data_IF_631358025323
#
_entry.id   IF_631358025323
#
_cell.length_a   1.000
_cell.length_b   1.000
_cell.length_c   1.000
_cell.angle_alpha   90.00
_cell.angle_beta   90.00
_cell.angle_gamma   90.00
#
_symmetry.space_group_name_H-M   'P 1'
#
loop_
_entity.id
_entity.type
_entity.pdbx_description
1 polymer ?
#
# COMPACT_ATOMS: atom_id res chain seq x y z
N UNK A 1 -18.16 -16.81 -25.95
CA UNK A 1 -17.32 -17.03 -23.96
C UNK A 1 -19.18 -17.29 -23.81
N UNK A 2 -20.15 -16.48 -23.80
CA UNK A 2 -21.35 -16.55 -23.09
C UNK A 2 -21.80 -17.94 -23.77
N UNK A 3 -21.54 -18.59 -24.40
CA UNK A 3 -22.32 -20.15 -24.74
C UNK A 3 -22.02 -21.53 -23.76
N UNK A 4 -21.10 -20.94 -23.27
CA UNK A 4 -20.29 -22.14 -22.25
C UNK A 4 -20.68 -22.08 -20.85
N UNK A 5 -20.96 -21.16 -20.18
CA UNK A 5 -21.54 -20.25 -18.50
C UNK A 5 -22.63 -20.36 -18.63
N UNK A 6 -24.11 -20.84 -18.43
CA UNK A 6 -25.33 -20.08 -18.71
C UNK A 6 -26.05 -19.33 -17.36
N UNK A 7 -25.06 -19.29 -16.25
CA UNK A 7 -25.49 -18.83 -14.78
C UNK A 7 -24.06 -18.11 -14.15
N UNK A 8 -23.73 -17.23 -13.23
CA UNK A 8 -22.87 -16.73 -12.77
C UNK A 8 -23.50 -17.92 -11.17
N UNK A 9 -24.77 -17.53 -10.75
CA UNK A 9 -25.27 -18.67 -9.50
C UNK A 9 -24.91 -19.78 -9.19
N UNK A 10 -24.23 -20.69 -9.83
CA UNK A 10 -24.28 -22.39 -9.55
C UNK A 10 -22.69 -22.35 -10.33
N UNK A 11 -21.83 -21.90 -10.07
CA UNK A 11 -20.67 -21.97 -10.11
C UNK A 11 -20.33 -22.48 -9.28
N UNK A 12 -19.45 -23.41 -8.86
CA UNK A 12 -18.74 -24.00 -7.77
C UNK A 12 -17.53 -22.75 -7.10
N UNK A 13 -17.41 -22.49 -5.93
CA UNK A 13 -16.59 -21.57 -5.55
C UNK A 13 -15.20 -21.12 -6.08
N UNK A 14 -14.52 -22.67 -6.29
CA UNK A 14 -13.23 -22.93 -6.75
C UNK A 14 -13.11 -22.28 -8.33
N UNK A 15 -14.27 -22.01 -8.91
CA UNK A 15 -14.38 -21.51 -10.75
C UNK A 15 -14.67 -20.50 -10.43
N UNK A 16 -15.31 -19.33 -9.05
CA UNK A 16 -16.09 -18.40 -9.32
C UNK A 16 -15.22 -17.02 -9.03
N UNK A 17 -15.03 -16.36 -10.48
CA UNK A 17 -14.41 -15.17 -10.58
C UNK A 17 -14.31 -14.11 -9.93
N UNK A 18 -15.03 -14.08 -8.76
CA UNK A 18 -15.31 -12.85 -7.96
C UNK A 18 -14.49 -13.77 -6.60
N UNK A 19 -14.18 -15.10 -6.27
CA UNK A 19 -13.75 -15.43 -5.57
C UNK A 19 -12.73 -14.64 -4.12
N UNK A 20 -11.13 -14.06 -5.62
CA UNK A 20 -10.43 -13.00 -4.55
C UNK A 20 -11.11 -11.95 -3.98
N UNK A 21 -12.26 -11.29 -4.64
CA UNK A 21 -13.03 -10.34 -4.21
C UNK A 21 -13.45 -10.91 -2.19
N UNK A 22 -14.23 -11.97 -2.75
CA UNK A 22 -15.12 -12.53 -1.12
C UNK A 22 -13.80 -12.74 -0.10
N UNK A 23 -12.32 -13.46 -0.46
CA UNK A 23 -11.58 -13.63 0.42
C UNK A 23 -11.16 -12.07 0.93
N UNK A 24 -10.96 -11.06 -0.06
CA UNK A 24 -10.49 -10.10 0.33
C UNK A 24 -11.14 -9.42 1.37
N UNK A 25 -12.78 -9.48 0.89
CA UNK A 25 -13.46 -9.13 2.29
C UNK A 25 -13.28 -9.61 3.33
N UNK A 26 -13.61 -10.83 3.82
CA UNK A 26 -12.98 -11.71 4.88
C UNK A 26 -11.83 -11.27 5.30
N UNK A 27 -10.80 -10.78 4.80
CA UNK A 27 -9.65 -10.87 5.38
C UNK A 27 -9.99 -9.50 6.10
N UNK A 28 -10.68 -8.41 5.37
CA UNK A 28 -11.05 -7.21 5.96
C UNK A 28 -11.85 -7.35 6.95
N UNK A 29 -12.92 -7.65 6.90
CA UNK A 29 -13.80 -8.27 7.95
C UNK A 29 -13.46 -8.47 9.18
N UNK A 30 -11.77 -9.43 9.08
CA UNK A 30 -11.49 -9.34 10.93
C UNK A 30 -10.70 -7.79 11.22
N UNK A 31 -9.77 -7.18 10.47
CA UNK A 31 -9.32 -6.28 10.21
C UNK A 31 -10.32 -5.35 10.84
N UNK A 32 -11.29 -5.20 10.18
CA UNK A 32 -12.37 -4.10 10.60
C UNK A 32 -12.98 -4.18 11.63
N UNK A 33 -13.27 -5.46 12.45
CA UNK A 33 -13.75 -5.52 13.56
C UNK A 33 -12.55 -5.54 14.81
N UNK A 34 -11.52 -5.25 14.19
CA UNK A 34 -10.79 -5.08 15.50
C UNK A 34 -10.24 -3.44 15.81
N UNK A 35 -10.11 -2.96 14.22
CA UNK A 35 -10.53 -1.15 13.93
C UNK A 35 -11.87 -0.46 15.10
N UNK A 36 -13.10 -1.41 14.51
CA UNK A 36 -14.03 -1.08 15.36
C UNK A 36 -14.07 -0.81 16.63
N UNK A 37 -13.52 -1.96 17.63
CA UNK A 37 -13.45 -2.59 18.42
C UNK A 37 -12.74 -1.76 19.31
N UNK A 38 -11.05 -1.09 18.56
CA UNK A 38 -10.86 0.06 19.26
C UNK A 38 -11.19 1.43 19.04
N UNK A 39 -12.03 1.54 18.26
CA UNK A 39 -12.63 3.31 18.44
C UNK A 39 -13.68 2.98 19.35
N UNK A 40 -14.53 1.74 19.76
CA UNK A 40 -15.98 1.78 20.71
C UNK A 40 -15.28 1.94 22.22
N UNK A 41 -14.08 1.44 22.38
CA UNK A 41 -13.26 0.94 23.51
C UNK A 41 -12.41 2.15 23.85
N UNK A 42 -12.05 3.22 22.78
CA UNK A 42 -11.07 3.76 23.01
C UNK A 42 -9.25 3.09 23.23
N UNK A 43 -9.44 2.21 22.86
CA UNK A 43 -8.27 1.12 23.43
C UNK A 43 -7.80 1.29 21.70
N UNK A 44 -6.37 2.05 21.38
CA UNK A 44 -5.65 2.15 20.18
C UNK A 44 -4.40 1.42 20.08
N UNK A 45 -4.25 0.28 20.95
CA UNK A 45 -2.70 -0.33 21.29
C UNK A 45 -3.24 -1.15 20.20
N UNK A 46 -3.56 -1.27 19.41
CA UNK A 46 -3.69 -2.48 18.37
C UNK A 46 -2.61 -2.12 17.36
N UNK A 47 -2.35 -1.28 17.07
CA UNK A 47 -1.55 -1.12 16.06
C UNK A 47 0.48 -1.19 16.22
N UNK A 48 1.13 -1.79 15.56
CA UNK A 48 2.69 -1.43 15.34
C UNK A 48 2.59 -0.38 14.19
N UNK A 49 3.34 0.66 14.35
CA UNK A 49 3.99 1.25 13.45
C UNK A 49 5.75 1.72 13.44
N UNK A 50 5.77 2.00 12.51
CA UNK A 50 6.92 3.12 11.76
C UNK A 50 6.55 4.36 11.68
N UNK A 51 7.24 5.51 12.29
CA UNK A 51 6.78 6.97 12.02
C UNK A 51 8.19 7.64 11.46
N UNK A 52 8.09 8.38 10.06
CA UNK A 52 8.82 8.81 9.69
C UNK A 52 8.64 9.95 9.86
N UNK A 53 9.16 11.26 10.13
CA UNK A 53 9.36 13.09 10.34
C UNK A 53 9.76 12.90 9.17
N UNK A 54 9.86 14.52 8.18
CA UNK A 54 10.55 15.03 7.49
C UNK A 54 10.54 16.36 7.84
N UNK A 55 11.92 17.20 8.25
CA UNK A 55 11.16 18.70 8.23
C UNK A 55 11.24 19.63 7.08
N UNK A 56 10.23 19.14 6.41
CA UNK A 56 9.73 19.73 5.06
C UNK A 56 7.83 19.69 5.37
N UNK A 57 7.06 21.13 5.06
CA UNK A 57 5.93 20.37 4.40
C UNK A 57 5.96 19.84 3.20
N UNK A 58 4.75 19.02 3.15
CA UNK A 58 4.37 18.59 1.32
C UNK A 58 2.95 19.22 1.06
N UNK A 59 2.94 19.17 -0.51
CA UNK A 59 1.46 19.46 -1.56
C UNK A 59 0.62 18.16 -1.52
N UNK A 60 1.39 17.03 -0.56
CA UNK A 60 0.37 16.25 -1.08
C UNK A 60 0.03 15.46 0.57
N UNK A 61 -1.40 14.77 0.40
CA UNK A 61 -1.54 13.77 1.38
C UNK A 61 -1.99 12.64 0.69
N UNK A 62 -2.05 11.07 2.10
CA UNK A 62 -2.37 10.21 1.12
C UNK A 62 -2.33 9.39 2.14
N UNK A 63 -3.31 7.96 1.69
CA UNK A 63 -3.75 6.99 2.59
C UNK A 63 -3.67 5.53 1.42
N UNK A 64 -3.56 4.56 1.81
CA UNK A 64 -3.49 3.12 1.30
C UNK A 64 -2.82 2.31 2.37
N UNK A 65 -3.05 0.86 1.46
CA UNK A 65 -2.94 -0.05 2.36
C UNK A 65 -2.47 -1.13 1.51
N UNK A 66 -1.66 -2.01 1.73
CA UNK A 66 -1.55 -3.14 0.60
C UNK A 66 -1.37 -4.59 1.06
N UNK A 67 -1.36 -5.87 0.91
CA UNK A 67 -1.03 -6.98 1.22
C UNK A 67 0.42 -7.57 0.55
N UNK A 68 1.41 -6.56 1.20
CA UNK A 68 2.93 -6.63 0.26
C UNK A 68 3.30 -8.03 0.15
N UNK A 69 3.52 -9.42 -0.92
CA UNK A 69 4.47 -10.41 -0.81
C UNK A 69 5.48 -10.11 -0.68
N UNK A 70 6.64 -9.27 -0.87
CA UNK A 70 8.04 -9.01 -0.56
C UNK A 70 8.98 -8.33 0.44
N UNK A 71 9.72 -8.50 1.09
CA UNK A 71 10.44 -7.07 1.65
C UNK A 71 11.18 -6.20 0.88
N UNK A 72 12.17 -5.24 1.23
CA UNK A 72 12.53 -3.96 0.82
C UNK A 72 13.83 -4.89 -0.06
N UNK A 73 14.41 -5.79 0.31
CA UNK A 73 15.15 -6.41 -0.07
C UNK A 73 15.22 -7.61 -1.49
N UNK A 74 13.44 -8.17 -1.42
CA UNK A 74 13.01 -8.70 -2.44
C UNK A 74 12.55 -10.08 -1.42
N UNK A 75 12.73 -10.38 -0.34
CA UNK A 75 12.22 -11.56 0.08
C UNK A 75 11.33 -11.99 0.60
N UNK A 76 10.58 -12.93 0.04
CA UNK A 76 8.97 -13.35 0.48
C UNK A 76 8.77 -13.38 1.70
N UNK A 77 7.65 -12.30 1.70
CA UNK A 77 7.01 -11.95 3.73
C UNK A 77 5.67 -12.73 3.28
N UNK A 78 4.75 -13.01 2.49
CA UNK A 78 3.58 -13.87 2.29
C UNK A 78 3.42 -14.30 0.82
N UNK A 79 2.58 -15.53 0.81
CA UNK A 79 2.21 -16.01 -0.46
C UNK A 79 0.68 -16.13 -0.57
N UNK A 80 0.15 -14.78 -1.13
CA UNK A 80 -1.26 -14.19 -1.38
C UNK A 80 -1.57 -15.49 -2.19
N UNK A 81 -1.31 -16.20 -3.54
CA UNK A 81 -1.51 -17.54 -4.10
C UNK A 81 -1.99 -18.81 -3.16
N UNK A 82 -2.04 -18.67 -2.12
CA UNK A 82 -2.52 -19.59 -0.73
C UNK A 82 -3.54 -19.44 -0.39
N UNK A 83 -4.66 -19.68 -0.98
CA UNK A 83 -6.18 -18.71 -0.56
C UNK A 83 -6.74 -20.04 0.71
N UNK A 84 -5.74 -20.84 1.89
CA UNK A 84 -6.28 -20.76 3.09
C UNK A 84 -5.10 -20.13 3.76
N UNK A 85 -4.47 -18.88 2.96
CA UNK A 85 -3.95 -17.84 4.09
C UNK A 85 -4.59 -16.73 4.07
N UNK A 86 -5.26 -15.72 5.29
CA UNK A 86 -5.67 -14.85 5.41
C UNK A 86 -4.19 -13.60 4.97
N UNK A 87 -4.55 -12.96 3.80
CA UNK A 87 -3.72 -11.73 3.50
C UNK A 87 -3.64 -10.74 5.04
N UNK A 88 -2.31 -10.23 5.26
CA UNK A 88 -1.70 -9.75 6.10
C UNK A 88 -1.40 -8.43 5.38
N UNK A 89 -2.01 -7.20 6.12
CA UNK A 89 -1.78 -6.22 5.48
C UNK A 89 -1.39 -4.64 6.33
N UNK A 90 -0.31 -4.05 5.43
CA UNK A 90 0.32 -2.48 6.53
C UNK A 90 -0.79 -1.60 5.66
N UNK A 91 -0.31 -0.67 6.75
CA UNK A 91 -1.66 0.43 6.45
C UNK A 91 -0.33 1.82 6.28
N UNK A 92 -0.54 2.80 5.29
CA UNK A 92 0.40 4.11 5.57
C UNK A 92 -0.62 5.16 4.72
N UNK A 93 0.06 6.21 5.90
CA UNK A 93 -0.60 7.73 5.93
C UNK A 93 0.50 8.17 5.67
N UNK A 94 0.10 9.41 4.81
CA UNK A 94 1.20 10.29 4.71
C UNK A 94 0.43 11.71 5.00
N UNK A 95 0.88 13.20 5.59
CA UNK A 95 0.28 14.10 5.59
C UNK A 95 0.92 15.57 6.09
N UNK A 96 0.81 16.19 5.93
CA UNK A 96 1.81 17.97 6.34
C UNK A 96 0.80 18.32 7.78
N UNK A 97 1.85 18.56 8.44
CA UNK A 97 1.39 19.21 10.14
C UNK A 97 1.99 20.30 10.30
N UNK A 98 1.97 21.07 10.02
CA UNK A 98 2.82 22.68 9.99
C UNK A 98 3.88 22.82 9.23
N UNK A 99 5.02 22.36 9.72
CA UNK A 99 6.58 22.94 8.84
C UNK A 99 6.85 21.31 8.57
N UNK A 100 6.08 20.38 9.28
CA UNK A 100 7.08 18.71 8.97
C UNK A 100 5.60 18.09 8.09
N UNK A 101 6.25 17.22 7.60
CA UNK A 101 5.73 15.78 6.76
C UNK A 101 5.45 14.74 7.75
N UNK A 102 4.74 13.97 8.19
CA UNK A 102 4.71 12.56 9.08
C UNK A 102 4.37 11.61 8.03
N UNK A 103 5.36 10.52 8.23
CA UNK A 103 4.48 9.38 7.02
C UNK A 103 4.27 7.91 8.06
N UNK A 104 3.37 7.69 8.45
CA UNK A 104 3.01 6.36 9.58
C UNK A 104 2.88 5.40 8.52
N UNK A 105 3.83 4.67 8.69
CA UNK A 105 3.23 2.96 7.88
C UNK A 105 3.16 1.87 9.56
N UNK A 106 1.85 1.66 8.85
CA UNK A 106 1.72 0.65 10.50
C UNK A 106 0.61 -1.27 9.90
N UNK A 107 0.45 -1.85 10.96
CA UNK A 107 0.23 -2.99 10.74
C UNK A 107 -0.28 -3.12 12.54
N UNK A 108 -1.51 -4.37 12.10
CA UNK A 108 -2.14 -4.97 13.50
C UNK A 108 -0.90 -5.80 13.90
N UNK A 109 -0.50 -5.53 14.94
CA UNK A 109 0.08 -6.02 16.36
C UNK A 109 0.41 -7.57 16.43
N UNK A 110 -0.61 -8.07 16.00
CA UNK A 110 -0.85 -9.39 15.80
C UNK A 110 0.35 -10.02 14.69
N UNK A 111 0.20 -8.81 13.95
CA UNK A 111 1.29 -9.64 12.55
C UNK A 111 2.34 -9.23 12.76
N UNK A 112 3.13 -8.16 14.14
CA UNK A 112 4.48 -7.91 14.65
C UNK A 112 5.25 -9.28 13.82
N UNK A 113 5.23 -10.12 14.13
CA UNK A 113 6.67 -11.16 13.71
C UNK A 113 6.39 -11.75 12.09
N UNK A 114 5.31 -11.13 11.53
CA UNK A 114 5.18 -11.60 10.36
C UNK A 114 6.59 -10.14 9.43
N UNK A 115 6.03 -8.57 9.68
CA UNK A 115 6.48 -8.04 9.62
C UNK A 115 7.80 -7.26 10.00
N UNK A 116 8.48 -8.05 11.45
CA UNK A 116 9.38 -7.66 12.36
C UNK A 116 10.60 -7.14 11.32
N UNK A 117 11.26 -7.89 9.93
CA UNK A 117 12.10 -7.49 9.27
C UNK A 117 11.90 -6.81 8.24
N UNK A 118 11.13 -6.29 7.81
CA UNK A 118 10.53 -5.34 7.24
C UNK A 118 10.27 -3.95 7.82
N UNK A 119 9.70 -4.06 9.63
CA UNK A 119 10.57 -2.53 10.31
C UNK A 119 11.88 -2.58 10.13
N UNK A 120 12.53 -3.25 10.21
CA UNK A 120 14.12 -2.68 10.63
C UNK A 120 14.93 -2.35 9.51
N UNK A 121 14.43 -2.30 8.46
CA UNK A 121 14.27 -1.94 6.73
C UNK A 121 13.71 -0.58 6.85
N UNK A 122 13.03 -0.74 7.42
CA UNK A 122 11.93 0.79 7.37
C UNK A 122 12.89 2.14 8.21
N UNK A 123 13.26 1.33 9.23
CA UNK A 123 13.66 2.07 10.36
C UNK A 123 15.44 2.15 9.95
N UNK A 124 16.37 1.69 9.37
CA UNK A 124 17.70 1.58 8.79
C UNK A 124 17.80 2.61 7.60
N UNK A 125 16.58 2.54 6.66
CA UNK A 125 16.81 3.49 5.77
C UNK A 125 17.57 5.12 5.66
N UNK A 126 18.27 5.50 4.97
CA UNK A 126 18.31 6.92 5.07
C UNK A 126 17.03 8.10 3.98
N UNK A 127 16.90 9.28 4.93
CA UNK A 127 16.18 9.77 4.80
C UNK A 127 15.69 10.26 3.20
N UNK A 128 16.85 10.00 2.01
CA UNK A 128 16.70 10.34 0.65
C UNK A 128 16.29 9.26 0.58
N UNK A 129 15.83 8.06 0.93
CA UNK A 129 15.44 6.43 0.26
C UNK A 129 14.08 6.67 1.12
N UNK A 130 13.70 7.39 1.91
CA UNK A 130 12.73 7.35 2.49
C UNK A 130 11.75 8.08 1.63
N UNK A 131 12.10 9.29 1.23
CA UNK A 131 11.53 9.73 0.57
C UNK A 131 11.69 9.40 -1.08
N UNK A 132 12.07 8.10 -1.63
CA UNK A 132 11.82 7.44 -2.84
C UNK A 132 10.91 6.58 -2.62
N UNK A 133 10.79 5.95 -1.68
CA UNK A 133 9.91 4.91 -1.16
C UNK A 133 8.73 5.25 -1.12
N UNK A 134 8.42 6.45 -0.35
CA UNK A 134 7.13 7.02 -0.55
C UNK A 134 6.72 7.49 -1.92
N UNK A 135 7.75 8.31 -3.19
CA UNK A 135 6.91 8.01 -4.07
C UNK A 135 6.78 7.20 -4.89
N UNK A 136 7.36 5.92 -4.96
CA UNK A 136 7.08 4.68 -5.51
C UNK A 136 5.91 4.16 -4.60
N UNK A 137 5.91 4.37 -3.26
CA UNK A 137 4.65 3.61 -2.75
C UNK A 137 3.24 4.09 -2.78
N UNK A 138 3.09 5.53 -2.48
CA UNK A 138 1.74 5.70 -2.38
C UNK A 138 0.90 5.77 -3.82
N UNK A 139 1.31 6.01 -5.29
CA UNK A 139 1.13 5.65 -6.73
C UNK A 139 0.56 4.67 -6.24
N UNK A 140 1.44 3.42 -6.01
CA UNK A 140 0.77 1.83 -6.36
C UNK A 140 0.21 1.65 -5.14
N UNK A 141 -0.31 2.03 -4.02
CA UNK A 141 -1.32 1.53 -3.01
C UNK A 141 -2.21 2.90 -2.46
N UNK A 142 -1.85 3.73 -2.53
CA UNK A 142 -3.44 4.71 -2.53
C UNK A 142 -4.61 4.50 -3.39
N UNK A 143 -5.64 4.34 -2.10
CA UNK A 143 -6.84 4.69 -2.45
C UNK A 143 -7.33 6.18 -2.64
N UNK A 144 -6.82 6.48 -2.28
CA UNK A 144 -6.67 8.09 -1.83
C UNK A 144 -5.90 9.34 -1.77
N UNK A 145 -5.54 9.86 -3.00
CA UNK A 145 -4.26 10.67 -2.85
C UNK A 145 -4.75 11.96 -3.38
N UNK A 146 -4.23 13.14 -2.34
CA UNK A 146 -4.76 14.02 -2.52
C UNK A 146 -3.48 15.08 -3.19
N UNK A 147 -3.17 15.61 -3.89
CA UNK A 147 -2.00 16.73 -4.28
C UNK A 147 -2.71 18.21 -4.20
N UNK A 148 -1.87 19.25 -4.11
CA UNK A 148 -2.02 20.56 -4.28
C UNK A 148 -2.31 20.61 -6.30
N UNK A 149 -3.41 21.36 -6.65
CA UNK A 149 -3.62 21.32 -7.96
C UNK A 149 -2.47 21.99 -9.00
N UNK A 150 -2.35 23.51 -7.97
CA UNK A 150 -0.95 24.30 -8.65
C UNK A 150 0.18 23.50 -8.45
N UNK A 151 0.61 22.38 -7.87
CA UNK A 151 1.93 21.68 -7.30
C UNK A 151 1.96 20.75 -8.60
N UNK A 152 0.42 20.19 -8.78
CA UNK A 152 0.64 18.84 -9.88
C UNK A 152 0.89 19.58 -11.65
N UNK A 153 -0.07 20.88 -11.41
CA UNK A 153 -0.49 21.14 -12.99
C UNK A 153 1.30 21.96 -13.24
N UNK A 154 1.87 22.48 -12.30
CA UNK A 154 3.37 22.40 -12.58
C UNK A 154 4.43 21.64 -12.83
N UNK A 155 4.16 20.37 -12.25
CA UNK A 155 4.69 19.24 -13.15
C UNK A 155 5.00 19.30 -14.53
N UNK A 156 6.20 18.49 -15.36
CA UNK A 156 5.83 18.21 -16.12
C UNK A 156 4.77 16.73 -16.98
N UNK A 157 4.26 17.26 -17.81
CA UNK A 157 2.90 16.21 -18.77
C UNK A 157 3.94 14.68 -18.50
N UNK A 158 4.75 13.98 -18.51
CA UNK A 158 5.84 12.78 -18.63
C UNK A 158 5.37 12.26 -17.14
N UNK A 159 5.80 13.06 -16.07
CA UNK A 159 6.10 13.17 -14.64
C UNK A 159 5.05 12.30 -14.26
N UNK A 160 3.63 13.12 -14.50
CA UNK A 160 2.12 12.93 -14.08
C UNK A 160 1.72 11.31 -15.02
N UNK A 161 2.29 11.47 -16.31
CA UNK A 161 1.68 10.17 -16.83
C UNK A 161 2.32 8.89 -16.21
N UNK A 162 3.58 9.36 -15.96
CA UNK A 162 4.11 7.95 -14.96
C UNK A 162 4.03 7.44 -13.66
N UNK A 163 3.55 8.78 -13.03
CA UNK A 163 2.59 8.37 -11.79
C UNK A 163 1.43 7.60 -12.01
N UNK A 164 0.50 8.76 -12.92
CA UNK A 164 -0.49 7.55 -13.51
C UNK A 164 -0.62 6.48 -13.93
N UNK A 165 0.67 6.10 -14.74
CA UNK A 165 0.52 4.71 -15.22
C UNK A 165 0.86 3.78 -13.84
N UNK A 166 1.60 4.24 -12.72
CA UNK A 166 2.14 2.95 -11.24
C UNK A 166 0.97 3.53 -10.95
N UNK A 167 -0.48 4.41 -10.69
CA UNK A 167 -1.36 4.52 -10.38
C UNK A 167 -2.33 3.41 -10.78
N UNK A 168 -2.26 3.32 -12.40
CA UNK A 168 -3.59 2.22 -12.95
C UNK A 168 -2.75 0.87 -12.48
N UNK A 169 -1.86 0.69 -12.17
CA UNK A 169 -1.36 -0.70 -11.58
C UNK A 169 -0.11 -1.46 -12.55
N UNK A 170 0.43 -0.60 -13.67
CA UNK A 170 1.58 -0.96 -14.35
C UNK A 170 2.50 -1.99 -12.99
N UNK A 171 2.97 -1.44 -11.81
CA UNK A 171 3.74 -2.47 -10.87
C UNK A 171 3.21 -3.38 -10.48
N UNK A 172 1.85 -3.73 -10.51
CA UNK A 172 1.43 -5.03 -10.43
C UNK A 172 1.13 -6.07 -11.35
N UNK A 173 1.16 -5.19 -12.85
CA UNK A 173 0.94 -5.83 -13.89
C UNK A 173 2.78 -6.69 -14.22
N UNK A 174 3.81 -6.05 -14.02
CA UNK A 174 5.09 -6.18 -14.01
C UNK A 174 5.31 -7.28 -12.87
N UNK A 175 4.90 -7.37 -11.55
CA UNK A 175 4.53 -8.34 -10.47
C UNK A 175 4.05 -9.63 -11.06
N UNK A 176 2.69 -9.23 -12.05
CA UNK A 176 2.37 -10.43 -12.30
C UNK A 176 3.37 -11.19 -13.40
N UNK A 177 3.69 -10.73 -14.23
CA UNK A 177 4.90 -11.40 -15.12
C UNK A 177 6.49 -11.92 -14.18
N UNK A 178 6.37 -11.31 -12.70
CA UNK A 178 7.77 -11.90 -12.20
C UNK A 178 8.72 -11.39 -11.48
N UNK A 179 8.85 -9.89 -12.36
CA UNK A 179 9.47 -8.89 -11.91
C UNK A 179 9.10 -8.27 -10.60
N UNK A 180 10.56 -7.96 -10.29
CA UNK A 180 10.20 -6.83 -8.79
C UNK A 180 10.51 -6.16 -8.73
N UNK A 181 9.07 -4.88 -8.72
CA UNK A 181 9.38 -3.58 -8.35
C UNK A 181 10.15 -3.04 -7.36
N UNK A 182 11.25 -2.63 -7.96
CA UNK A 182 12.28 -1.85 -6.48
C UNK A 182 11.80 -0.74 -6.04
N UNK A 183 11.06 -0.51 -5.07
CA UNK A 183 10.57 0.40 -4.86
C UNK A 183 11.50 1.78 -3.89
N UNK A 184 12.84 1.32 -3.91
CA UNK A 184 14.30 2.06 -3.65
C UNK A 184 14.65 2.78 -4.72
N UNK A 185 14.04 2.14 -5.94
CA UNK A 185 14.72 2.88 -7.10
C UNK A 185 14.18 4.35 -7.16
N UNK A 186 15.04 5.49 -7.86
CA UNK A 186 14.45 6.57 -7.66
C UNK A 186 13.07 6.92 -9.05
N UNK A 187 11.82 7.37 -8.80
CA UNK A 187 11.25 7.24 -10.27
C UNK A 187 11.42 8.48 -10.54
N UNK A 188 10.69 9.11 -11.82
CA UNK A 188 11.53 10.21 -13.21
C UNK A 188 10.37 11.69 -11.93
N UNK A 189 10.01 11.12 -11.11
CA UNK A 189 8.87 12.46 -10.33
C UNK A 189 9.33 12.74 -8.32
N UNK A 190 9.22 13.63 -8.23
CA UNK A 190 9.44 14.08 -6.32
C UNK A 190 8.21 14.27 -5.81
N UNK A 191 7.48 14.07 -4.94
CA UNK A 191 6.44 14.35 -4.48
C UNK A 191 6.65 15.09 -3.46
N UNK A 192 8.18 14.99 -3.09
CA UNK A 192 8.67 16.19 -2.12
C UNK A 192 8.90 17.35 -2.48
N UNK A 193 9.13 16.98 -3.78
CA UNK A 193 9.43 18.81 -4.74
C UNK A 193 8.35 19.36 -5.52
N UNK A 194 6.90 18.75 -4.80
CA UNK A 194 5.52 19.19 -5.33
C UNK A 194 5.72 20.88 -4.87
#
# INVERSE_FOLDING_TARGET
MFKIKPSLADIPDEDNPYRGMHMAIDDFQNVKKIFDTALLTGNYDVLSSVVWEFDQPVRFAGTGFEAMTHDLEGNKIQNLLNPNVSAKHIFVMVFPEGEKTYCIISWLKENDALFAKYKQQLLSLPEEKKKIYINNLLPMISENIVVNPEAWDNWEEYKRNEFGAIEFGIATLFEAEGDYWDRLEPPVYDLFDL
#
